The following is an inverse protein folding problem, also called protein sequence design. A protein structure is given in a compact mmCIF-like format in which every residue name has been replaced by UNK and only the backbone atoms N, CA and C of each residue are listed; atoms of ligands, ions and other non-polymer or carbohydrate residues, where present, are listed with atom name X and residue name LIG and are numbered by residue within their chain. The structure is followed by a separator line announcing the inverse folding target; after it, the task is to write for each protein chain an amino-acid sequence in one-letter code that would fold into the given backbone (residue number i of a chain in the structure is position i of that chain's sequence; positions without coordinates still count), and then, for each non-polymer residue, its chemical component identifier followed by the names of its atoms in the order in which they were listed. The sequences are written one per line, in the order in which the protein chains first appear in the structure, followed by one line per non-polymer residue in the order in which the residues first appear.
data_IF_324076281374
#
_entry.id   IF_324076281374
#
_cell.length_a   1.000
_cell.length_b   1.000
_cell.length_c   1.000
_cell.angle_alpha   90.00
_cell.angle_beta   90.00
_cell.angle_gamma   90.00
#
_symmetry.space_group_name_H-M   'P 1'
#
loop_
_entity.id
_entity.type
_entity.pdbx_description
1 polymer ?
#
# COMPACT_ATOMS: atom_id res chain seq x y z
N UNK A 1 13.10 2.37 -12.91
CA UNK A 1 12.59 1.75 -11.95
C UNK A 1 12.80 2.75 -10.64
N UNK A 2 11.29 3.41 -10.25
CA UNK A 2 11.46 4.31 -9.19
C UNK A 2 12.22 3.68 -7.71
N UNK A 3 12.86 3.85 -7.25
CA UNK A 3 13.06 3.24 -6.20
C UNK A 3 12.56 2.87 -5.04
N UNK A 4 11.75 4.60 -4.58
CA UNK A 4 11.62 5.17 -3.53
C UNK A 4 10.12 4.71 -3.36
N UNK A 5 9.54 4.69 -4.77
CA UNK A 5 8.00 4.09 -4.82
C UNK A 5 8.09 2.56 -4.44
N UNK A 6 8.49 2.00 -4.84
CA UNK A 6 8.95 0.66 -4.28
C UNK A 6 9.04 0.30 -2.86
N UNK A 7 10.28 1.43 -2.40
CA UNK A 7 10.11 1.41 -0.83
C UNK A 7 8.60 1.85 0.04
N UNK A 8 7.86 3.19 -0.85
CA UNK A 8 6.52 2.76 -0.24
C UNK A 8 5.24 1.73 -0.32
N UNK A 9 5.51 1.09 -1.18
CA UNK A 9 4.69 0.14 -1.69
C UNK A 9 5.05 -0.95 -0.32
N UNK A 10 6.36 -0.97 -0.42
CA UNK A 10 6.52 -2.36 0.49
C UNK A 10 6.36 -1.89 2.04
N UNK A 11 6.37 -0.79 2.45
CA UNK A 11 6.10 -0.12 3.60
C UNK A 11 4.78 -0.10 4.08
N UNK A 12 3.91 -0.14 3.14
CA UNK A 12 2.41 0.09 3.27
C UNK A 12 1.79 -1.25 3.14
N UNK A 13 2.67 -2.33 2.61
CA UNK A 13 2.55 -3.58 2.50
C UNK A 13 2.28 -4.50 4.30
N UNK A 14 3.59 -4.25 4.51
CA UNK A 14 3.75 -3.99 6.27
C UNK A 14 3.28 -3.89 7.08
N UNK A 15 2.50 -2.37 6.92
CA UNK A 15 1.61 -1.75 8.07
C UNK A 15 0.09 -2.46 8.00
N UNK A 16 0.03 -2.46 6.80
CA UNK A 16 -1.06 -3.48 6.50
C UNK A 16 -1.44 -4.68 6.87
N UNK A 17 -0.33 -5.25 7.24
CA UNK A 17 -0.09 -7.18 7.59
C UNK A 17 -0.10 -6.66 8.97
N UNK A 18 0.91 -5.73 9.99
CA UNK A 18 0.90 -5.79 11.20
C UNK A 18 -0.46 -4.72 11.93
N UNK A 19 -1.07 -4.12 10.89
CA UNK A 19 -2.86 -3.88 11.35
C UNK A 19 -3.84 -4.97 11.12
N UNK A 20 -3.91 -5.89 10.01
CA UNK A 20 -4.21 -6.51 10.43
C UNK A 20 -4.77 -7.72 10.99
N UNK A 21 -3.41 -8.03 12.36
CA UNK A 21 -3.72 -8.75 12.99
C UNK A 21 -4.23 -8.10 14.16
N UNK A 22 -4.61 -6.69 14.41
CA UNK A 22 -4.84 -6.19 15.79
C UNK A 22 -6.24 -5.16 15.13
N UNK A 23 -6.48 -5.17 14.04
CA UNK A 23 -7.43 -4.65 13.30
C UNK A 23 -8.49 -5.61 12.40
N UNK A 24 -10.12 -5.17 12.54
CA UNK A 24 -10.50 -6.51 11.82
C UNK A 24 -10.25 -5.58 9.92
N UNK A 25 -10.84 -6.53 9.32
CA UNK A 25 -10.40 -5.82 7.81
C UNK A 25 -11.40 -4.56 6.68
N UNK A 26 -12.41 -4.71 8.37
CA UNK A 26 -13.54 -3.35 7.56
C UNK A 26 -13.17 -2.57 8.40
N UNK A 27 -12.05 -2.40 8.90
CA UNK A 27 -11.62 -1.51 10.07
C UNK A 27 -11.64 0.12 9.21
N UNK A 28 -11.97 1.51 9.71
CA UNK A 28 -11.54 2.54 8.74
C UNK A 28 -9.54 2.38 8.28
N UNK A 29 -8.81 2.54 9.66
CA UNK A 29 -7.70 1.73 9.48
C UNK A 29 -7.00 1.16 8.40
N UNK A 30 -7.74 -0.26 8.45
CA UNK A 30 -7.79 -1.06 7.11
C UNK A 30 -7.83 -0.53 5.70
N UNK A 31 -9.25 0.33 6.16
CA UNK A 31 -9.25 0.72 4.71
C UNK A 31 -8.60 1.98 3.75
N UNK A 32 -8.16 2.70 4.75
CA UNK A 32 -7.51 3.38 4.16
C UNK A 32 -6.04 3.42 4.31
N UNK A 33 -5.38 2.19 4.54
CA UNK A 33 -3.96 1.78 4.38
C UNK A 33 -4.48 0.83 3.17
N UNK A 34 -5.43 0.41 2.63
CA UNK A 34 -5.50 -0.31 1.44
C UNK A 34 -5.51 0.24 0.41
N UNK A 35 -6.41 1.76 0.92
CA UNK A 35 -6.54 2.37 -0.35
C UNK A 35 -5.35 3.63 -0.96
N UNK A 36 -4.78 3.89 0.39
CA UNK A 36 -3.15 4.01 0.17
C UNK A 36 -2.39 3.00 -0.86
N UNK A 37 -2.21 1.79 -0.37
CA UNK A 37 -1.56 0.94 -1.16
C UNK A 37 -1.94 0.90 -2.60
N UNK A 38 -3.57 0.66 -2.81
CA UNK A 38 -3.97 0.58 -4.22
C UNK A 38 -3.62 2.06 -5.10
N UNK A 39 -3.47 3.08 -4.35
CA UNK A 39 -2.73 4.41 -5.29
C UNK A 39 -1.38 4.41 -5.68
N UNK A 40 -0.53 3.65 -4.67
CA UNK A 40 1.34 3.50 -4.80
C UNK A 40 1.32 2.14 -5.72
N UNK A 41 0.49 1.38 -6.18
CA UNK A 41 0.50 0.46 -6.95
C UNK A 41 0.14 0.80 -8.56
N UNK A 42 -1.28 1.81 -8.50
CA UNK A 42 -1.42 2.32 -9.85
C UNK A 42 -0.49 3.69 -10.08
N UNK A 43 0.41 3.75 -9.53
CA UNK A 43 1.26 5.10 -9.82
C UNK A 43 2.58 4.53 -10.38
N UNK A 44 2.96 3.27 -9.77
CA UNK A 44 3.70 2.14 -10.23
C UNK A 44 3.44 1.74 -11.12
N UNK A 45 2.61 0.61 -11.38
CA UNK A 45 1.65 0.43 -12.99
C UNK A 45 2.07 1.88 -14.18
N UNK A 46 1.52 2.79 -14.07
CA UNK A 46 1.75 4.05 -15.01
C UNK A 46 2.80 4.50 -15.28
N UNK A 47 4.04 4.28 -14.15
CA UNK A 47 5.22 5.00 -14.18
C UNK A 47 6.05 3.37 -14.95
N UNK A 48 5.78 2.02 -14.70
CA UNK A 48 6.46 1.26 -15.54
C UNK A 48 5.38 0.92 -17.02
N UNK A 49 4.11 1.29 -17.31
CA UNK A 49 3.90 1.22 -18.96
C UNK A 49 3.96 2.08 -19.39
N UNK A 50 5.37 3.14 -19.09
CA UNK A 50 5.57 4.33 -20.40
C UNK A 50 6.73 3.45 -20.85
#
# INVERSE_FOLDING_TARGET
MDKLLLQKIEQCRKEMIALSGSYKLTSEVMVETSKKLDHLLNEYQLKNNQ
#
